data_IF_200594104188
#
_entry.id   IF_200594104188
#
_cell.length_a   1.000
_cell.length_b   1.000
_cell.length_c   1.000
_cell.angle_alpha   90.00
_cell.angle_beta   90.00
_cell.angle_gamma   90.00
#
_symmetry.space_group_name_H-M   'P 1'
#
loop_
_entity.id
_entity.type
_entity.pdbx_description
1 polymer ?
#
# COMPACT_ATOMS: atom_id res chain seq x y z
N UNK A 1 13.51 -13.51 10.85
CA UNK A 1 12.30 -12.67 11.48
C UNK A 1 11.83 -11.82 9.72
N UNK A 2 10.13 -11.94 9.57
CA UNK A 2 9.53 -11.53 8.65
C UNK A 2 8.47 -10.30 9.57
N UNK A 3 9.01 -9.01 8.91
CA UNK A 3 8.09 -7.76 9.20
C UNK A 3 7.73 -7.30 8.45
N UNK A 4 5.97 -7.69 8.53
CA UNK A 4 5.13 -7.17 7.44
C UNK A 4 4.59 -5.31 7.60
N UNK A 5 4.53 -4.89 7.01
CA UNK A 5 4.06 -3.36 6.99
C UNK A 5 2.44 -2.97 6.27
N UNK A 6 1.48 -3.04 6.98
CA UNK A 6 0.14 -2.97 6.10
C UNK A 6 -0.08 -1.69 6.41
N UNK A 7 -0.52 -0.79 5.01
CA UNK A 7 -0.84 0.80 4.95
C UNK A 7 -1.93 0.75 3.52
N UNK A 8 -2.89 1.80 3.83
CA UNK A 8 -3.28 2.21 2.21
C UNK A 8 -2.70 3.34 1.89
N UNK A 9 -1.84 3.73 2.23
CA UNK A 9 -0.98 5.22 1.09
C UNK A 9 0.73 4.18 0.44
N UNK A 10 0.52 4.40 -0.67
CA UNK A 10 1.65 3.66 -1.50
C UNK A 10 3.27 4.42 -1.35
N UNK A 11 3.28 5.67 -1.13
CA UNK A 11 4.26 6.16 -0.82
C UNK A 11 5.07 6.01 0.43
N UNK A 12 4.27 6.37 1.29
CA UNK A 12 4.53 6.62 2.43
C UNK A 12 4.70 5.13 3.31
N UNK A 13 3.50 4.31 3.31
CA UNK A 13 2.95 3.22 4.20
C UNK A 13 3.92 2.49 3.05
N UNK A 14 3.89 1.98 1.83
CA UNK A 14 4.37 0.80 0.97
C UNK A 14 6.00 1.06 0.84
N UNK A 15 6.13 2.25 0.05
CA UNK A 15 7.54 2.52 -0.18
C UNK A 15 8.46 2.96 1.18
N UNK A 16 7.80 3.83 2.25
CA UNK A 16 8.95 4.00 2.68
C UNK A 16 9.11 2.44 3.66
N UNK A 17 8.24 1.98 4.54
CA UNK A 17 8.78 0.44 5.12
C UNK A 17 9.38 -0.80 4.46
N UNK A 18 9.03 -0.72 2.74
CA UNK A 18 9.95 -1.24 2.20
C UNK A 18 11.11 -1.38 1.68
N UNK A 19 11.45 0.27 2.14
CA UNK A 19 13.57 0.60 2.32
C UNK A 19 13.57 -0.08 3.91
N UNK A 20 13.02 0.17 4.57
CA UNK A 20 13.68 -0.31 5.63
C UNK A 20 13.42 -1.96 5.96
N UNK A 21 13.34 -2.68 5.28
CA UNK A 21 13.29 -4.28 4.55
C UNK A 21 11.81 -4.89 5.39
N UNK A 22 10.93 -4.26 5.14
CA UNK A 22 9.66 -4.89 5.54
C UNK A 22 8.71 -5.45 4.22
N UNK A 23 8.15 -6.21 4.13
CA UNK A 23 7.08 -6.67 2.70
C UNK A 23 5.99 -5.54 3.11
N UNK A 24 5.31 -5.19 2.32
CA UNK A 24 4.60 -3.96 2.29
C UNK A 24 3.41 -4.73 1.78
N UNK A 25 2.35 -4.68 2.49
CA UNK A 25 1.22 -4.45 1.99
C UNK A 25 0.18 -3.25 1.72
N UNK A 26 0.03 -3.30 0.05
CA UNK A 26 -1.00 -1.55 0.17
C UNK A 26 -2.41 -2.79 0.36
N UNK A 27 -3.01 -1.74 1.04
CA UNK A 27 -4.67 -1.67 1.21
C UNK A 27 -4.97 -1.15 0.64
N UNK A 28 -5.45 -1.65 -0.72
CA UNK A 28 -6.26 -0.45 -1.55
C UNK A 28 -7.74 -0.87 -1.94
N UNK A 29 -8.36 -0.27 -0.82
CA UNK A 29 -9.42 -0.82 -0.29
C UNK A 29 -10.63 -0.76 -1.49
N UNK A 30 -11.78 -0.82 -1.82
CA UNK A 30 -12.83 -0.89 -3.80
C UNK A 30 -13.00 0.74 -2.98
N UNK A 31 -12.96 0.95 -4.41
CA UNK A 31 -13.32 2.16 -4.24
C UNK A 31 -14.96 2.61 -4.83
N UNK A 32 -15.66 1.76 -5.00
CA UNK A 32 -17.14 1.72 -5.26
C UNK A 32 -17.58 1.94 -3.34
N UNK A 33 -17.12 0.93 -2.80
CA UNK A 33 -17.71 1.08 -1.29
C UNK A 33 -17.05 1.74 -0.56
N UNK A 34 -15.46 2.19 -0.34
CA UNK A 34 -14.69 3.22 0.74
C UNK A 34 -14.48 4.41 -0.05
N UNK A 35 -13.44 4.57 -1.03
CA UNK A 35 -13.32 5.44 -1.68
C UNK A 35 -12.29 6.41 -0.75
N UNK A 36 -11.13 5.55 -0.11
CA UNK A 36 -10.34 6.44 0.49
C UNK A 36 -9.15 6.28 0.53
N UNK A 37 -8.60 4.95 -0.60
CA UNK A 37 -7.05 4.62 -0.78
C UNK A 37 -6.70 5.65 -1.64
N UNK A 38 -5.06 5.10 -1.76
CA UNK A 38 -4.33 6.62 -2.43
C UNK A 38 -4.94 6.22 -3.76
N UNK A 39 -5.04 4.95 -4.03
CA UNK A 39 -5.69 4.66 -5.66
C UNK A 39 -6.72 6.39 -5.77
N UNK A 40 -7.68 6.29 -5.29
CA UNK A 40 -8.63 7.32 -5.36
C UNK A 40 -8.22 8.88 -5.27
N UNK A 41 -6.73 9.03 -5.12
CA UNK A 41 -6.58 10.66 -5.46
C UNK A 41 -5.93 11.00 -6.38
N UNK A 42 -7.26 11.66 -6.82
CA UNK A 42 -7.43 12.64 -8.06
C UNK A 42 -7.19 13.96 -7.70
N UNK A 43 -5.63 14.82 -8.73
CA UNK A 43 -6.02 16.05 -8.08
C UNK A 43 -6.91 16.99 -8.90
N UNK A 44 -8.01 16.42 -9.91
CA UNK A 44 -9.01 16.84 -10.36
C UNK A 44 -10.11 16.64 -9.69
N UNK A 45 -10.49 15.67 -8.84
CA UNK A 45 -11.65 15.27 -7.92
C UNK A 45 -11.98 16.56 -6.85
N UNK A 46 -13.25 16.72 -6.79
CA UNK A 46 -13.20 17.83 -5.60
C UNK A 46 -12.81 16.88 -4.42
N UNK A 47 -11.75 17.46 -3.69
CA UNK A 47 -11.35 17.04 -2.37
C UNK A 47 -12.24 17.57 -1.28
N UNK A 48 -12.02 16.61 -0.19
CA UNK A 48 -13.18 16.77 1.14
C UNK A 48 -12.60 17.86 1.78
N UNK A 49 -13.49 18.19 2.50
CA UNK A 49 -13.68 19.44 3.30
C UNK A 49 -12.58 19.87 4.30
N UNK A 50 -12.44 18.84 4.40
CA UNK A 50 -11.02 18.83 5.60
C UNK A 50 -9.57 18.65 4.65
N UNK A 51 -9.74 18.86 3.84
CA UNK A 51 -8.26 18.59 2.94
C UNK A 51 -7.84 19.86 2.86
N UNK A 52 -6.53 20.28 3.27
CA UNK A 52 -6.15 21.46 2.94
C UNK A 52 -4.82 21.34 1.91
N UNK A 53 -4.88 20.26 1.09
CA UNK A 53 -3.68 19.57 0.01
C UNK A 53 -4.34 20.50 -0.89
N UNK A 54 -3.24 20.98 -1.75
CA UNK A 54 -3.09 22.01 -2.93
C UNK A 54 -2.97 20.77 -3.90
N UNK A 55 -2.95 21.29 -5.26
CA UNK A 55 -3.34 20.77 -6.31
C UNK A 55 -2.00 20.13 -6.52
N UNK A 56 -0.86 20.76 -6.04
CA UNK A 56 0.69 20.86 -6.51
C UNK A 56 0.83 19.11 -5.88
N UNK A 57 0.65 19.69 -4.44
CA UNK A 57 0.75 18.72 -3.81
C UNK A 57 -0.06 17.14 -4.12
N UNK A 58 -0.90 17.20 -4.39
CA UNK A 58 -1.61 16.05 -4.83
C UNK A 58 -1.42 15.05 -6.56
N UNK A 59 -0.47 16.20 -7.21
CA UNK A 59 0.13 15.31 -8.21
C UNK A 59 1.46 15.35 -7.67
N UNK A 60 2.26 15.45 -6.61
CA UNK A 60 3.44 15.21 -6.56
C UNK A 60 3.22 14.14 -5.67
N UNK A 61 2.25 14.02 -4.97
CA UNK A 61 1.63 12.68 -4.80
C UNK A 61 1.66 11.36 -5.47
N UNK A 62 0.93 11.81 -5.95
CA UNK A 62 0.25 10.75 -7.53
C UNK A 62 1.48 10.13 -8.36
N UNK A 63 2.67 10.94 -7.88
CA UNK A 63 3.85 10.57 -8.98
C UNK A 63 4.59 9.84 -7.91
N UNK A 64 4.75 9.81 -6.66
CA UNK A 64 5.30 8.89 -5.77
C UNK A 64 4.52 7.60 -5.77
N UNK A 65 3.07 7.78 -5.24
CA UNK A 65 2.34 6.57 -5.50
C UNK A 65 2.84 5.96 -6.56
N UNK A 66 3.45 5.93 -7.91
CA UNK A 66 3.53 5.74 -9.14
C UNK A 66 4.81 4.91 -8.88
N UNK A 67 5.59 5.46 -8.18
CA UNK A 67 6.83 5.66 -8.43
C UNK A 67 7.17 3.90 -6.90
N UNK A 68 6.08 4.21 -5.92
CA UNK A 68 5.87 3.15 -5.04
C UNK A 68 5.70 2.03 -5.21
N UNK A 69 5.03 1.68 -6.58
CA UNK A 69 4.12 0.98 -6.71
C UNK A 69 4.96 -0.58 -6.84
N UNK A 70 6.35 -0.63 -7.31
CA UNK A 70 7.03 -1.07 -7.27
C UNK A 70 7.72 -2.31 -6.03
N UNK A 71 7.35 -1.44 -4.51
CA UNK A 71 7.84 -1.90 -3.70
C UNK A 71 6.63 -2.83 -3.39
N UNK A 72 5.51 -2.99 -3.73
CA UNK A 72 4.01 -4.01 -3.25
C UNK A 72 4.42 -5.08 -3.01
N UNK A 73 4.20 -6.01 -1.70
CA UNK A 73 4.42 -7.39 -1.96
C UNK A 73 3.16 -8.13 -2.14
N UNK A 74 1.65 -7.31 -1.16
CA UNK A 74 0.44 -8.00 -1.65
C UNK A 74 -0.27 -6.54 -2.05
N UNK A 75 -1.19 -6.96 -2.70
CA UNK A 75 -2.54 -5.91 -2.81
C UNK A 75 -3.49 -6.91 -2.18
N UNK A 76 -4.49 -5.94 -1.21
CA UNK A 76 -6.09 -6.86 -0.57
C UNK A 76 -6.65 -5.48 -1.11
N UNK A 77 -7.71 -5.90 -1.62
CA UNK A 77 -8.93 -5.02 -1.19
C UNK A 77 -9.84 -4.77 -0.38
N UNK A 78 -9.98 -5.70 0.30
CA UNK A 78 -10.47 -5.86 1.94
C UNK A 78 -9.78 -6.30 2.98
N UNK A 79 -10.14 -5.69 4.32
CA UNK A 79 -9.18 -6.23 5.30
C UNK A 79 -9.25 -7.74 5.88
N UNK A 80 -10.66 -8.54 5.29
CA UNK A 80 -10.52 -9.44 5.28
C UNK A 80 -9.84 -10.26 4.94
N UNK A 81 -9.33 -10.32 3.66
CA UNK A 81 -7.96 -10.79 2.63
C UNK A 81 -6.54 -10.91 3.94
N UNK A 82 -6.69 -9.61 4.95
CA UNK A 82 -5.40 -9.52 5.19
C UNK A 82 -4.48 -11.09 5.85
N UNK A 83 -5.07 -11.75 6.62
CA UNK A 83 -4.56 -13.32 7.23
C UNK A 83 -4.15 -13.58 6.06
N UNK A 84 -4.84 -13.98 5.17
CA UNK A 84 -4.52 -14.90 3.86
C UNK A 84 -3.14 -14.31 3.28
N UNK A 85 -3.12 -13.08 2.97
CA UNK A 85 -2.13 -12.54 2.35
C UNK A 85 -0.89 -12.31 3.48
N UNK A 86 -1.02 -12.02 4.68
CA UNK A 86 0.08 -12.38 5.44
C UNK A 86 0.97 -13.62 5.79
N UNK A 87 -0.27 -14.75 5.51
CA UNK A 87 0.30 -16.39 5.47
C UNK A 87 1.32 -16.59 4.59
N UNK A 88 0.64 -16.00 3.49
CA UNK A 88 1.14 -16.20 2.10
C UNK A 88 2.70 -15.60 2.15
N UNK A 89 2.84 -14.61 2.30
CA UNK A 89 3.96 -13.63 2.29
C UNK A 89 5.15 -14.40 3.82
N UNK A 90 4.85 -15.21 4.44
CA UNK A 90 5.72 -15.57 5.53
C UNK A 90 5.68 -16.89 5.41
N UNK A 91 5.06 -17.49 4.76
CA UNK A 91 5.70 -19.10 4.13
C UNK A 91 6.59 -18.69 2.60
N UNK A 92 6.14 -17.92 1.93
CA UNK A 92 7.18 -17.57 0.78
C UNK A 92 9.17 -17.50 1.20
N UNK A 93 8.78 -17.07 2.71
CA UNK A 93 10.15 -16.46 3.56
C UNK A 93 10.52 -18.04 4.20
N UNK A 94 9.84 -19.03 4.60
CA UNK A 94 9.95 -20.05 5.15
C UNK A 94 10.65 -20.98 4.26
N UNK A 95 10.40 -21.05 3.14
CA UNK A 95 10.08 -21.98 1.98
C UNK A 95 11.78 -21.93 1.24
N UNK A 96 12.57 -20.95 1.46
CA UNK A 96 14.20 -21.19 1.38
C UNK A 96 14.72 -21.58 2.01
N UNK A 97 14.40 -21.88 3.32
CA UNK A 97 15.19 -22.42 4.43
C UNK A 97 15.37 -24.09 4.81
N UNK A 98 14.62 -24.53 3.93
CA UNK A 98 14.48 -26.30 3.95
C UNK A 98 14.83 -27.08 2.61
N UNK A 99 15.73 -26.03 1.74
CA UNK A 99 16.33 -26.42 0.84
C UNK A 99 17.68 -26.76 1.05
N UNK A 100 18.19 -26.40 1.69
CA UNK A 100 19.86 -26.25 2.03
C UNK A 100 20.37 -27.72 2.73
#
# INVERSE_FOLDING_TARGET
CCWVHVGDDLANDVGASALCGAKAVWVDLDEEEYDQSASSRDPNKPQPAWSTATKEELEKRKKMDQEAQQYVSKRVTTLQMLPASIEEITLEEWAPAVRA
#
